data_IF_336837926342
#
_entry.id   IF_336837926342
#
_cell.length_a   1.000
_cell.length_b   1.000
_cell.length_c   1.000
_cell.angle_alpha   90.00
_cell.angle_beta   90.00
_cell.angle_gamma   90.00
#
_symmetry.space_group_name_H-M   'P 1'
#
loop_
_entity.id
_entity.type
_entity.pdbx_description
1 polymer ?
#
# COMPACT_ATOMS: atom_id res chain seq x y z
N UNK A 1 -4.59 21.30 11.18
CA UNK A 1 -5.21 20.28 10.05
C UNK A 1 -5.57 18.72 10.55
N UNK A 2 -6.49 18.41 10.63
CA UNK A 2 -7.42 16.93 12.00
C UNK A 2 -7.30 16.20 10.72
N UNK A 3 -6.67 14.77 10.74
CA UNK A 3 -6.51 13.68 9.77
C UNK A 3 -8.60 13.73 10.36
N UNK A 4 -9.57 13.01 9.48
CA UNK A 4 -11.05 12.80 10.01
C UNK A 4 -10.91 11.01 10.61
N UNK A 5 -11.73 11.06 11.55
CA UNK A 5 -11.49 9.86 12.46
C UNK A 5 -12.45 8.48 11.24
N UNK A 6 -12.93 8.67 10.51
CA UNK A 6 -13.39 7.85 9.50
C UNK A 6 -12.41 6.80 9.05
N UNK A 7 -11.86 8.25 8.51
CA UNK A 7 -10.30 7.61 7.63
C UNK A 7 -8.99 6.80 8.44
N UNK A 8 -9.29 7.17 9.67
CA UNK A 8 -8.12 6.56 10.97
C UNK A 8 -8.99 5.14 11.24
N UNK A 9 -10.07 4.82 11.38
CA UNK A 9 -11.14 3.58 11.16
C UNK A 9 -10.73 2.92 9.94
N UNK A 10 -11.10 3.42 8.76
CA UNK A 10 -11.10 2.55 7.50
C UNK A 10 -9.00 2.05 7.61
N UNK A 11 -7.86 2.79 7.52
CA UNK A 11 -6.71 2.66 7.92
C UNK A 11 -6.26 1.27 8.90
N UNK A 12 -6.95 1.48 10.14
CA UNK A 12 -7.13 0.30 10.80
C UNK A 12 -7.51 -1.15 10.85
N UNK A 13 -8.48 -0.86 9.77
CA UNK A 13 -9.21 -1.89 9.15
C UNK A 13 -8.29 -2.43 8.05
N UNK A 14 -7.60 -1.71 7.24
CA UNK A 14 -6.19 -1.96 6.28
C UNK A 14 -5.75 -2.87 6.95
N UNK A 15 -5.10 -2.09 8.27
CA UNK A 15 -3.99 -3.02 8.93
C UNK A 15 -4.49 -4.49 9.67
N UNK A 16 -5.37 -4.50 10.16
CA UNK A 16 -5.92 -5.79 10.49
C UNK A 16 -6.03 -6.56 9.01
N UNK A 17 -6.91 -6.18 8.09
CA UNK A 17 -6.69 -7.01 6.79
C UNK A 17 -5.50 -7.86 6.18
N UNK A 18 -4.42 -6.92 6.42
CA UNK A 18 -3.25 -7.02 5.95
C UNK A 18 -2.44 -7.83 7.27
N UNK A 19 -2.35 -7.56 8.49
CA UNK A 19 -2.16 -8.57 9.85
C UNK A 19 -2.78 -9.74 9.87
N UNK A 20 -3.92 -9.78 9.26
CA UNK A 20 -4.33 -11.28 9.49
C UNK A 20 -4.00 -12.53 8.23
N UNK A 21 -3.34 -11.98 7.36
CA UNK A 21 -3.00 -12.56 6.05
C UNK A 21 -1.30 -12.58 5.72
N UNK A 22 -0.49 -12.88 6.92
CA UNK A 22 0.89 -12.20 6.53
C UNK A 22 1.44 -12.92 5.07
N UNK A 23 2.00 -11.93 4.23
CA UNK A 23 2.90 -12.79 3.39
C UNK A 23 4.26 -12.42 3.48
N UNK A 24 5.23 -13.31 2.95
CA UNK A 24 6.94 -13.13 3.00
C UNK A 24 7.16 -12.54 2.15
N UNK A 25 8.59 -11.86 2.34
CA UNK A 25 9.20 -11.62 1.20
C UNK A 25 9.50 -12.18 -0.26
N UNK A 26 8.85 -10.84 -1.57
CA UNK A 26 8.71 -11.85 -2.51
C UNK A 26 7.53 -12.45 -3.05
N UNK A 27 6.85 -13.03 -2.06
CA UNK A 27 5.27 -13.87 -2.05
C UNK A 27 4.39 -12.41 -1.93
N UNK A 28 4.23 -11.35 -1.92
CA UNK A 28 3.29 -10.70 -1.27
C UNK A 28 2.05 -10.12 -2.32
N UNK A 29 1.32 -11.19 -2.90
CA UNK A 29 1.04 -11.18 -4.04
C UNK A 29 -0.60 -10.65 -4.01
N UNK A 30 -1.16 -10.84 -2.81
CA UNK A 30 -2.23 -10.28 -2.07
C UNK A 30 -2.75 -9.12 -1.46
N UNK A 31 -1.48 -8.75 -0.84
CA UNK A 31 -1.32 -7.33 -0.47
C UNK A 31 -0.88 -6.66 -1.54
N UNK A 32 -0.27 -6.94 -2.42
CA UNK A 32 0.66 -6.08 -3.44
C UNK A 32 -1.03 -5.70 -3.98
N UNK A 33 -1.95 -6.68 -4.25
CA UNK A 33 -3.11 -6.31 -5.39
C UNK A 33 -4.07 -5.62 -4.34
N UNK A 34 -4.17 -5.90 -3.47
CA UNK A 34 -5.14 -5.05 -2.00
C UNK A 34 -4.64 -3.60 -2.50
N UNK A 35 -3.35 -3.13 -2.19
CA UNK A 35 -2.20 -2.02 -2.09
C UNK A 35 -2.95 -0.69 -3.69
N UNK A 36 -2.88 -1.82 -4.78
CA UNK A 36 -2.99 -1.43 -5.58
C UNK A 36 -4.57 -1.41 -6.21
N UNK A 37 -5.48 -1.89 -5.89
CA UNK A 37 -7.01 -1.85 -5.47
C UNK A 37 -7.27 0.02 -4.51
N UNK A 38 -6.72 -0.42 -3.87
CA UNK A 38 -6.97 0.99 -2.97
C UNK A 38 -6.21 1.93 -3.70
N UNK A 39 -5.12 2.32 -4.13
CA UNK A 39 -4.38 3.55 -5.17
C UNK A 39 -5.24 4.16 -5.80
N UNK A 40 -5.80 3.18 -6.72
CA UNK A 40 -6.16 2.91 -8.07
C UNK A 40 -7.54 3.45 -7.46
N UNK A 41 -8.23 2.96 -6.75
CA UNK A 41 -9.74 3.67 -5.78
C UNK A 41 -9.54 5.35 -5.20
N UNK A 42 -8.34 5.33 -4.93
CA UNK A 42 -7.80 7.38 -4.81
C UNK A 42 -7.98 8.04 -5.89
N UNK A 43 -7.97 7.23 -6.96
CA UNK A 43 -7.46 7.99 -8.12
C UNK A 43 -5.85 8.23 -8.70
N UNK A 44 -5.56 7.63 -8.30
CA UNK A 44 -3.47 7.56 -9.04
C UNK A 44 -3.26 6.96 -9.99
N UNK A 45 -2.23 7.10 -10.68
CA UNK A 45 -1.67 6.23 -12.03
C UNK A 45 -1.19 5.33 -10.61
N UNK A 46 -1.61 4.18 -10.86
CA UNK A 46 -0.79 3.01 -10.64
C UNK A 46 -0.17 1.62 -11.44
N UNK A 47 1.50 1.51 -10.95
CA UNK A 47 2.33 0.56 -11.84
C UNK A 47 2.32 -0.93 -10.39
N UNK A 48 2.42 -1.84 -11.01
CA UNK A 48 2.65 -2.71 -10.73
C UNK A 48 3.45 -3.88 -10.75
N UNK A 49 4.12 -5.04 -10.27
CA UNK A 49 5.25 -6.02 -11.06
C UNK A 49 6.46 -5.41 -11.05
N UNK A 50 6.36 -4.14 -10.11
CA UNK A 50 7.64 -3.91 -9.95
C UNK A 50 8.67 -4.41 -8.96
N UNK A 51 10.01 -5.37 -9.74
CA UNK A 51 10.69 -6.37 -8.65
C UNK A 51 9.66 -7.26 -7.94
N UNK A 52 9.01 -7.42 -8.98
CA UNK A 52 7.83 -8.78 -8.55
C UNK A 52 6.50 -8.20 -7.72
N UNK A 53 6.53 -8.12 -6.56
CA UNK A 53 5.44 -7.90 -5.67
C UNK A 53 5.32 -6.28 -5.88
N UNK A 54 6.07 -5.41 -5.86
CA UNK A 54 6.14 -3.97 -5.83
C UNK A 54 5.09 -3.16 -6.44
N UNK A 55 4.73 -2.19 -5.89
CA UNK A 55 3.10 -1.47 -6.44
C UNK A 55 4.09 0.50 -5.88
N UNK A 56 3.99 0.94 -6.96
CA UNK A 56 3.68 2.35 -7.20
C UNK A 56 2.60 3.31 -7.77
N UNK A 57 2.27 4.03 -6.49
CA UNK A 57 1.22 5.26 -6.97
C UNK A 57 1.31 6.29 -7.22
N UNK A 58 1.84 7.10 -8.37
CA UNK A 58 2.03 8.75 -8.58
C UNK A 58 0.60 9.17 -8.56
N UNK A 59 0.60 10.70 -7.90
CA UNK A 59 -0.41 11.56 -8.10
C UNK A 59 0.64 13.10 -8.86
N UNK A 60 0.01 13.26 -9.71
CA UNK A 60 0.33 14.24 -10.74
C UNK A 60 -0.66 15.50 -10.34
N UNK A 61 -0.14 16.42 -9.98
CA UNK A 61 -0.91 17.98 -9.67
C UNK A 61 0.22 19.08 -10.36
N UNK A 62 0.11 19.59 -11.29
CA UNK A 62 0.89 20.70 -11.92
C UNK A 62 2.19 20.22 -12.49
N UNK A 63 3.23 21.43 -12.46
CA UNK A 63 4.40 20.87 -12.82
C UNK A 63 5.60 21.38 -11.52
N UNK A 64 6.59 20.66 -11.06
CA UNK A 64 7.39 20.60 -9.87
C UNK A 64 8.22 20.13 -9.32
N UNK A 65 8.88 20.28 -8.73
CA UNK A 65 9.54 19.09 -7.86
C UNK A 65 8.60 18.27 -7.52
N UNK A 66 9.52 16.67 -7.45
CA UNK A 66 8.70 15.70 -7.00
C UNK A 66 9.35 14.77 -5.57
N UNK A 67 8.16 14.40 -4.89
CA UNK A 67 8.25 13.71 -3.44
C UNK A 67 8.02 12.39 -3.27
N UNK A 68 8.99 11.52 -3.11
CA UNK A 68 8.62 9.66 -2.70
C UNK A 68 8.22 9.27 -1.34
N UNK A 69 7.33 8.75 -1.39
CA UNK A 69 7.33 8.10 0.04
C UNK A 69 7.06 6.42 -0.43
N UNK A 70 7.98 6.02 0.84
CA UNK A 70 8.14 4.38 0.50
C UNK A 70 7.95 3.34 1.94
N UNK A 71 7.70 2.41 1.54
CA UNK A 71 6.94 1.60 2.43
C UNK A 71 7.30 0.20 2.58
N UNK A 72 7.46 -0.82 3.10
CA UNK A 72 7.49 -1.87 2.82
C UNK A 72 6.27 -2.56 3.49
N UNK A 73 6.19 -4.16 3.14
CA UNK A 73 5.03 -4.72 2.73
C UNK A 73 4.77 -6.38 2.96
N UNK A 74 6.59 -6.77 3.04
CA UNK A 74 6.25 -8.01 3.94
C UNK A 74 6.70 -8.20 5.49
N UNK A 75 6.06 -9.78 5.38
CA UNK A 75 6.28 -10.47 7.09
C UNK A 75 7.55 -10.72 7.10
N UNK A 76 7.21 -11.65 8.58
CA UNK A 76 8.63 -12.30 8.70
C UNK A 76 8.15 -13.53 9.03
N UNK A 77 8.67 -14.70 9.00
CA UNK A 77 8.78 -16.12 9.02
C UNK A 77 8.59 -16.47 11.16
N UNK A 78 7.79 -16.18 11.27
CA UNK A 78 8.28 -15.79 12.91
C UNK A 78 6.89 -17.14 13.05
N UNK A 79 7.60 -17.60 13.84
CA UNK A 79 7.21 -19.29 14.40
C UNK A 79 6.23 -18.97 15.46
N UNK A 80 4.98 -19.02 15.94
CA UNK A 80 4.57 -19.27 17.43
C UNK A 80 4.68 -20.03 17.82
#
# INVERSE_FOLDING_TARGET
MTIPTELIAEAISWRHEFHANPELAYEEYRTSARIAELLKSFGLEVKVGIGGTGVVGTLRHGQGPSVGLRADIDALPLTS
#
